data_IF_345886176351
#
_entry.id   IF_345886176351
#
_cell.length_a   1.000
_cell.length_b   1.000
_cell.length_c   1.000
_cell.angle_alpha   90.00
_cell.angle_beta   90.00
_cell.angle_gamma   90.00
#
_symmetry.space_group_name_H-M   'P 1'
#
loop_
_entity.id
_entity.type
_entity.pdbx_description
1 polymer ?
#
# COMPACT_ATOMS: atom_id res chain seq x y z
N UNK A 1 -31.59 -2.47 -17.41
CA UNK A 1 -31.15 -1.59 -16.42
C UNK A 1 -29.56 -1.79 -17.00
N UNK A 2 -28.59 -2.58 -17.21
CA UNK A 2 -27.70 -2.82 -17.62
C UNK A 2 -26.97 -2.07 -19.15
N UNK A 3 -28.32 -2.20 -20.43
CA UNK A 3 -27.83 -2.03 -21.43
C UNK A 3 -27.89 -0.57 -21.21
N UNK A 4 -29.00 0.19 -20.45
CA UNK A 4 -28.75 1.97 -20.79
C UNK A 4 -27.11 1.89 -19.79
N UNK A 5 -26.67 1.72 -18.47
CA UNK A 5 -25.70 2.12 -18.04
C UNK A 5 -24.07 1.72 -19.02
N UNK A 6 -24.11 0.37 -19.71
CA UNK A 6 -23.48 0.02 -21.05
C UNK A 6 -23.35 1.42 -22.04
N UNK A 7 -24.23 1.94 -22.90
CA UNK A 7 -24.68 2.86 -23.13
C UNK A 7 -23.85 4.55 -22.82
N UNK A 8 -24.48 5.04 -21.34
CA UNK A 8 -24.46 5.69 -20.76
C UNK A 8 -22.34 5.80 -20.61
N UNK A 9 -21.91 4.64 -20.46
CA UNK A 9 -20.37 4.50 -19.66
C UNK A 9 -20.06 4.44 -20.80
N UNK A 10 -20.08 4.21 -22.13
CA UNK A 10 -19.60 4.54 -23.60
C UNK A 10 -19.29 5.67 -23.85
N UNK A 11 -20.42 6.57 -23.42
CA UNK A 11 -20.86 8.01 -24.26
C UNK A 11 -19.51 8.96 -22.73
N UNK A 12 -19.67 8.42 -21.75
CA UNK A 12 -18.44 9.00 -20.63
C UNK A 12 -17.14 8.98 -21.34
N UNK A 13 -17.01 7.88 -21.98
CA UNK A 13 -15.91 7.14 -22.05
C UNK A 13 -15.46 7.82 -23.64
N UNK A 14 -16.29 8.26 -24.77
CA UNK A 14 -16.28 9.47 -25.63
C UNK A 14 -16.10 11.00 -25.42
N UNK A 15 -16.67 10.88 -24.79
CA UNK A 15 -16.93 12.54 -23.45
C UNK A 15 -15.45 13.25 -23.67
N UNK A 16 -15.13 11.69 -22.60
CA UNK A 16 -13.68 11.89 -21.86
C UNK A 16 -12.57 11.94 -23.22
N UNK A 17 -12.51 11.19 -24.10
CA UNK A 17 -11.60 10.99 -24.95
C UNK A 17 -11.64 12.31 -25.92
N UNK A 18 -13.10 12.69 -25.80
CA UNK A 18 -13.02 14.20 -26.78
C UNK A 18 -12.89 15.37 -26.43
N UNK A 19 -12.92 15.51 -24.87
CA UNK A 19 -12.30 16.82 -23.80
C UNK A 19 -10.78 16.94 -23.72
N UNK A 20 -10.05 14.92 -23.49
CA UNK A 20 -8.91 15.56 -23.53
C UNK A 20 -8.12 15.48 -24.81
N UNK A 21 -8.87 15.02 -25.88
CA UNK A 21 -8.11 15.78 -27.27
C UNK A 21 -7.34 14.01 -28.02
N UNK A 22 -7.45 12.91 -26.52
CA UNK A 22 -6.57 11.57 -26.52
C UNK A 22 -5.23 11.87 -25.96
N UNK A 23 -4.63 13.16 -25.71
CA UNK A 23 -3.57 13.25 -25.30
C UNK A 23 -3.90 12.74 -23.52
N UNK A 24 -4.46 12.73 -22.78
CA UNK A 24 -4.51 12.02 -21.74
C UNK A 24 -4.70 10.86 -21.70
N UNK A 25 -3.67 9.95 -21.19
CA UNK A 25 -4.34 8.26 -21.05
C UNK A 25 -5.16 7.65 -19.93
N UNK A 26 -6.49 6.91 -21.07
CA UNK A 26 -6.90 6.46 -19.39
C UNK A 26 -6.49 5.62 -18.70
N UNK A 27 -6.59 5.69 -17.73
CA UNK A 27 -6.08 5.09 -16.00
C UNK A 27 -7.32 3.93 -15.41
N UNK A 28 -6.66 3.19 -14.50
CA UNK A 28 -7.28 2.48 -13.92
C UNK A 28 -8.01 3.59 -12.51
N UNK A 29 -7.88 4.84 -12.40
CA UNK A 29 -7.74 5.84 -11.57
C UNK A 29 -9.11 6.39 -12.08
N UNK A 30 -9.32 6.63 -13.78
CA UNK A 30 -10.53 6.80 -13.98
C UNK A 30 -11.58 6.33 -13.94
N UNK A 31 -11.51 4.91 -13.82
CA UNK A 31 -13.13 4.31 -13.84
C UNK A 31 -14.02 4.21 -13.56
N UNK A 32 -13.67 4.73 -12.04
CA UNK A 32 -14.33 4.96 -11.05
C UNK A 32 -15.00 6.28 -11.21
N UNK A 33 -14.43 7.89 -11.57
CA UNK A 33 -15.41 9.02 -11.58
C UNK A 33 -16.31 8.46 -13.31
N UNK A 34 -15.89 8.23 -14.06
CA UNK A 34 -16.31 7.36 -15.36
C UNK A 34 -17.48 6.60 -14.83
N UNK A 35 -17.41 5.91 -14.85
CA UNK A 35 -18.99 4.53 -14.12
C UNK A 35 -19.52 5.35 -13.13
N UNK A 36 -19.30 5.91 -12.00
CA UNK A 36 -20.01 6.65 -11.14
C UNK A 36 -21.11 7.80 -12.09
N UNK A 37 -20.43 8.55 -12.77
CA UNK A 37 -21.58 9.38 -13.83
C UNK A 37 -22.66 8.77 -14.54
N UNK A 38 -21.95 7.82 -15.04
CA UNK A 38 -22.88 6.43 -16.25
C UNK A 38 -24.31 6.30 -15.13
N UNK A 39 -23.26 5.21 -14.20
CA UNK A 39 -24.47 5.15 -13.26
C UNK A 39 -25.53 5.87 -12.53
N UNK A 40 -24.96 7.24 -11.96
CA UNK A 40 -26.29 8.05 -11.83
C UNK A 40 -27.00 8.59 -13.02
N UNK A 41 -26.80 8.70 -14.49
CA UNK A 41 -27.07 9.14 -15.54
C UNK A 41 -28.28 7.50 -15.66
N UNK A 42 -27.66 6.48 -15.84
CA UNK A 42 -28.35 5.10 -16.01
C UNK A 42 -29.78 4.55 -14.64
N UNK A 43 -29.09 4.51 -13.72
CA UNK A 43 -29.76 3.95 -12.87
C UNK A 43 -30.40 4.97 -12.20
N UNK A 44 -31.59 5.83 -12.54
CA UNK A 44 -32.83 6.85 -12.41
C UNK A 44 -34.07 5.60 -11.87
N UNK A 45 -34.72 6.67 -11.00
CA UNK A 45 -35.79 5.86 -10.40
C UNK A 45 -36.97 5.60 -11.94
N UNK A 46 -37.25 6.28 -12.85
CA UNK A 46 -37.81 5.70 -13.73
C UNK A 46 -37.21 4.98 -14.66
N UNK A 47 -36.32 4.70 -14.68
CA UNK A 47 -35.37 3.35 -15.43
C UNK A 47 -35.76 2.37 -14.58
N UNK A 48 -35.21 2.62 -13.32
CA UNK A 48 -36.00 1.44 -12.67
C UNK A 48 -37.47 0.71 -13.01
N UNK A 49 -37.94 1.34 -12.45
CA UNK A 49 -39.72 0.78 -12.96
C UNK A 49 -39.93 0.74 -13.83
N UNK A 50 -39.22 1.11 -14.80
CA UNK A 50 -39.98 0.66 -15.99
C UNK A 50 -38.66 -0.40 -16.11
N UNK A 51 -37.70 -0.94 -15.78
CA UNK A 51 -37.27 -2.43 -15.96
C UNK A 51 -38.31 -3.51 -15.39
N UNK A 52 -38.70 -3.10 -14.16
CA UNK A 52 -39.39 -3.81 -13.40
C UNK A 52 -40.75 -4.15 -14.38
N UNK A 53 -41.78 -2.88 -14.98
CA UNK A 53 -42.80 -3.52 -15.15
C UNK A 53 -42.27 -4.00 -16.98
N UNK A 54 -40.99 -3.91 -17.70
CA UNK A 54 -40.72 -4.87 -18.30
C UNK A 54 -40.73 -6.29 -18.31
N UNK A 55 -40.04 -6.58 -17.11
CA UNK A 55 -40.59 -8.21 -16.77
C UNK A 55 -41.25 -8.52 -16.00
N UNK A 56 -42.61 -7.75 -15.70
CA UNK A 56 -43.96 -7.99 -15.52
C UNK A 56 -43.86 -8.93 -13.86
N UNK A 57 -42.75 -8.57 -13.47
CA UNK A 57 -42.96 -9.05 -11.63
C UNK A 57 -43.60 -7.77 -11.52
N UNK A 58 -43.08 -6.44 -11.36
CA UNK A 58 -43.64 -5.59 -10.30
C UNK A 58 -44.45 -4.51 -11.92
N UNK A 59 -45.29 -4.55 -11.50
CA UNK A 59 -46.38 -4.71 -11.06
C UNK A 59 -46.87 -6.43 -11.89
N UNK A 60 -47.54 -7.07 -10.82
CA UNK A 60 -47.70 -8.69 -11.62
C UNK A 60 -47.97 -8.40 -12.75
N UNK A 61 -48.17 -8.49 -14.06
CA UNK A 61 -48.51 -8.63 -15.22
C UNK A 61 -47.49 -9.57 -16.76
N UNK A 62 -47.82 -10.73 -16.46
CA UNK A 62 -47.11 -11.23 -17.48
C UNK A 62 -47.43 -10.58 -19.35
N UNK A 63 -48.12 -9.72 -19.42
CA UNK A 63 -48.54 -9.40 -20.96
C UNK A 63 -47.49 -9.09 -21.54
N UNK A 64 -46.14 -8.26 -20.75
CA UNK A 64 -44.88 -7.76 -21.77
C UNK A 64 -44.17 -8.43 -21.92
N UNK A 65 -44.18 -9.94 -21.55
CA UNK A 65 -43.20 -11.04 -21.60
C UNK A 65 -43.99 -12.00 -22.61
N UNK A 66 -45.47 -11.97 -22.93
CA UNK A 66 -45.85 -12.70 -23.83
C UNK A 66 -45.77 -12.28 -25.13
N UNK A 67 -46.21 -10.65 -25.09
CA UNK A 67 -45.91 -9.81 -26.28
C UNK A 67 -44.48 -10.06 -26.79
N UNK A 68 -43.36 -10.79 -26.09
CA UNK A 68 -41.68 -10.56 -26.47
C UNK A 68 -42.25 -11.76 -27.78
N UNK A 69 -43.12 -13.13 -27.53
CA UNK A 69 -43.11 -13.79 -28.65
C UNK A 69 -43.83 -13.72 -29.57
N UNK A 70 -44.54 -12.50 -29.68
CA UNK A 70 -45.78 -12.49 -30.99
C UNK A 70 -45.44 -11.20 -31.35
N UNK A 71 -44.54 -10.81 -31.49
CA UNK A 71 -44.15 -9.53 -32.40
C UNK A 71 -42.42 -9.81 -32.64
N UNK A 72 -41.99 -9.51 -34.27
CA UNK A 72 -41.19 -9.27 -34.42
C UNK A 72 -40.87 -7.74 -34.79
N UNK A 73 -39.72 -7.68 -34.39
CA UNK A 73 -38.99 -6.17 -34.12
C UNK A 73 -39.03 -5.25 -34.75
N UNK A 74 -39.80 -4.09 -33.94
CA UNK A 74 -39.58 -2.47 -34.33
C UNK A 74 -38.98 -1.93 -33.12
N UNK A 75 -37.41 -1.55 -34.09
CA UNK A 75 -36.77 -0.68 -33.04
C UNK A 75 -37.03 0.75 -33.38
N UNK A 76 -37.47 1.59 -32.26
CA UNK A 76 -37.76 2.71 -31.80
C UNK A 76 -36.44 3.50 -31.68
N UNK A 77 -35.58 3.51 -32.40
CA UNK A 77 -34.64 4.71 -32.25
C UNK A 77 -35.34 6.16 -32.56
N UNK A 78 -35.13 7.16 -32.15
CA UNK A 78 -34.49 8.34 -32.42
C UNK A 78 -34.11 9.34 -30.60
N UNK A 79 -32.88 8.98 -31.15
CA UNK A 79 -32.20 9.99 -30.24
C UNK A 79 -32.30 11.62 -30.22
N UNK A 80 -32.93 12.33 -29.89
CA UNK A 80 -33.08 13.85 -29.56
C UNK A 80 -31.72 14.10 -30.04
N UNK A 81 -31.62 15.31 -31.03
CA UNK A 81 -30.21 15.33 -31.05
C UNK A 81 -30.72 17.10 -29.98
N UNK A 82 -29.70 16.92 -29.62
CA UNK A 82 -28.60 18.16 -28.95
C UNK A 82 -29.77 19.35 -28.92
N UNK A 83 -29.34 19.97 -27.99
CA UNK A 83 -29.84 22.18 -27.01
C UNK A 83 -29.04 22.26 -28.27
N UNK A 84 -29.03 22.82 -29.69
CA UNK A 84 -27.88 23.52 -30.07
C UNK A 84 -27.77 25.31 -29.63
N UNK A 85 -26.56 25.33 -29.84
CA UNK A 85 -26.28 26.48 -28.91
C UNK A 85 -26.68 27.97 -30.42
N UNK A 86 -27.57 28.20 -29.87
CA UNK A 86 -28.38 29.72 -30.99
C UNK A 86 -27.36 30.68 -31.48
N UNK A 87 -26.13 30.77 -31.21
CA UNK A 87 -25.08 31.91 -30.58
C UNK A 87 -23.88 31.93 -31.55
N UNK A 88 -24.28 32.86 -32.67
CA UNK A 88 -23.38 33.85 -33.12
C UNK A 88 -23.47 34.06 -34.31
N UNK A 89 -23.61 33.32 -35.34
CA UNK A 89 -23.66 33.57 -36.70
C UNK A 89 -24.82 33.29 -36.99
N UNK A 90 -26.24 33.00 -36.62
CA UNK A 90 -27.17 33.40 -37.33
C UNK A 90 -27.23 34.70 -36.74
N UNK A 91 -27.17 35.45 -35.86
CA UNK A 91 -27.38 36.77 -35.48
C UNK A 91 -26.85 37.40 -36.15
N UNK A 92 -25.77 37.54 -35.96
CA UNK A 92 -24.91 38.11 -37.34
C UNK A 92 -25.59 37.98 -39.05
N UNK A 93 -25.86 36.90 -39.47
CA UNK A 93 -26.65 36.76 -41.03
C UNK A 93 -27.91 37.46 -40.78
N UNK A 94 -28.20 37.17 -39.72
CA UNK A 94 -30.02 37.91 -39.71
C UNK A 94 -29.62 39.66 -39.53
N UNK A 95 -28.36 40.30 -38.81
CA UNK A 95 -27.49 41.84 -39.23
C UNK A 95 -27.61 42.16 -40.90
N UNK A 96 -26.84 41.31 -40.85
CA UNK A 96 -26.41 41.10 -43.01
C UNK A 96 -27.66 41.07 -43.54
N UNK A 97 -28.59 39.99 -43.64
CA UNK A 97 -29.67 40.16 -44.17
C UNK A 97 -30.50 41.36 -44.05
N UNK A 98 -30.36 42.41 -42.68
CA UNK A 98 -31.03 43.64 -42.48
C UNK A 98 -30.54 44.83 -43.27
N UNK A 99 -29.57 44.64 -43.67
CA UNK A 99 -28.43 45.91 -43.44
C UNK A 99 -28.45 46.08 -45.69
N UNK A 100 -27.91 44.74 -45.77
CA UNK A 100 -28.12 44.61 -46.99
C UNK A 100 -29.57 44.60 -48.47
N UNK A 101 -29.21 45.99 -48.90
CA UNK A 101 -30.28 45.96 -50.07
C UNK A 101 -30.51 44.93 -51.03
N UNK A 102 -29.24 44.16 -51.48
CA UNK A 102 -29.48 43.10 -52.65
C UNK A 102 -29.11 41.89 -51.56
N UNK A 103 -30.32 40.97 -50.82
CA UNK A 103 -30.11 39.93 -50.52
C UNK A 103 -29.12 38.82 -51.75
N UNK A 104 -29.17 38.80 -52.70
CA UNK A 104 -28.63 37.90 -53.96
C UNK A 104 -27.38 38.80 -54.53
N UNK A 105 -27.05 39.79 -53.56
CA UNK A 105 -25.48 40.20 -54.41
C UNK A 105 -24.16 38.88 -54.39
N UNK A 106 -23.51 39.24 -55.16
CA UNK A 106 -22.52 38.39 -55.17
C UNK A 106 -21.29 38.85 -53.96
N UNK A 107 -21.92 40.15 -53.57
CA UNK A 107 -20.94 40.33 -52.86
C UNK A 107 -21.51 40.11 -51.19
N UNK A 108 -22.71 40.46 -51.33
CA UNK A 108 -23.52 39.81 -49.65
C UNK A 108 -23.24 38.29 -49.59
N UNK A 109 -23.23 37.43 -50.36
CA UNK A 109 -23.19 36.17 -50.35
C UNK A 109 -21.62 35.33 -50.09
N UNK A 110 -20.70 36.38 -50.62
CA UNK A 110 -19.47 36.29 -50.48
C UNK A 110 -19.09 36.42 -48.68
N UNK A 111 -19.82 37.63 -48.08
CA UNK A 111 -19.66 37.95 -47.10
C UNK A 111 -20.29 37.18 -46.18
N UNK A 112 -21.31 36.87 -46.90
CA UNK A 112 -22.13 35.83 -45.36
C UNK A 112 -21.59 33.97 -45.81
N UNK A 113 -20.80 33.77 -46.55
CA UNK A 113 -19.71 32.52 -46.46
C UNK A 113 -19.20 32.68 -46.17
N UNK A 114 -18.02 33.90 -46.07
CA UNK A 114 -16.89 34.21 -45.31
C UNK A 114 -17.32 34.39 -43.59
N UNK A 115 -18.38 34.84 -43.22
CA UNK A 115 -18.61 34.60 -42.16
C UNK A 115 -19.35 33.74 -41.24
N UNK A 116 -20.01 32.90 -42.50
CA UNK A 116 -19.87 31.62 -41.99
C UNK A 116 -18.82 30.25 -41.39
N UNK A 117 -17.77 30.43 -42.56
CA UNK A 117 -16.45 29.82 -42.71
C UNK A 117 -16.16 30.75 -40.75
N UNK A 118 -15.27 31.27 -40.70
CA UNK A 118 -14.98 32.16 -39.62
C UNK A 118 -15.74 32.05 -38.17
N UNK A 119 -16.97 32.07 -38.18
CA UNK A 119 -17.84 31.94 -37.13
C UNK A 119 -17.49 29.98 -36.86
N UNK A 120 -17.51 29.00 -37.98
CA UNK A 120 -17.33 27.61 -37.85
C UNK A 120 -15.51 26.88 -37.32
N UNK A 121 -14.33 27.95 -38.04
CA UNK A 121 -13.31 27.75 -37.83
C UNK A 121 -13.43 28.53 -36.29
N UNK A 122 -13.86 29.54 -35.66
CA UNK A 122 -13.60 30.36 -34.30
C UNK A 122 -14.35 28.75 -33.61
N UNK A 123 -15.71 28.31 -34.09
CA UNK A 123 -16.17 27.34 -32.67
C UNK A 123 -15.24 26.19 -32.90
N UNK A 124 -14.10 25.67 -33.90
CA UNK A 124 -13.54 24.85 -33.35
C UNK A 124 -11.73 25.28 -32.70
N UNK A 125 -11.80 26.21 -32.87
CA UNK A 125 -10.58 27.05 -32.01
C UNK A 125 -11.17 26.80 -30.79
N UNK A 126 -12.23 27.28 -30.55
CA UNK A 126 -12.51 27.26 -29.09
C UNK A 126 -12.54 25.75 -28.29
N UNK A 127 -13.58 24.67 -29.08
CA UNK A 127 -13.34 23.64 -28.58
C UNK A 127 -11.82 22.79 -28.47
N UNK A 128 -11.09 23.36 -29.33
CA UNK A 128 -9.70 22.79 -29.10
C UNK A 128 -8.91 23.42 -27.99
N UNK A 129 -9.11 24.93 -28.16
CA UNK A 129 -8.44 25.50 -26.98
C UNK A 129 -8.97 24.72 -25.81
N UNK A 130 -10.23 24.41 -25.38
CA UNK A 130 -10.58 24.26 -23.84
C UNK A 130 -10.40 22.76 -23.82
N UNK A 131 -10.56 21.75 -24.87
CA UNK A 131 -9.97 20.54 -24.83
C UNK A 131 -8.17 20.28 -24.45
N UNK A 132 -7.73 20.95 -24.81
CA UNK A 132 -6.36 21.57 -24.63
C UNK A 132 -5.96 21.79 -23.25
N UNK A 133 -6.81 22.68 -22.92
CA UNK A 133 -6.75 23.03 -21.69
C UNK A 133 -7.46 21.94 -20.24
N UNK A 134 -8.54 21.34 -20.59
CA UNK A 134 -8.74 19.91 -19.98
C UNK A 134 -7.35 19.16 -19.50
N UNK A 135 -7.41 18.29 -21.28
CA UNK A 135 -5.83 18.07 -21.27
C UNK A 135 -4.59 18.17 -19.97
N UNK A 136 -4.60 19.44 -20.43
CA UNK A 136 -3.36 20.24 -19.41
C UNK A 136 -3.55 20.24 -17.56
N UNK A 137 -4.72 20.46 -17.13
CA UNK A 137 -5.46 20.10 -16.13
C UNK A 137 -5.44 18.74 -15.87
N UNK A 138 -5.46 17.63 -16.45
CA UNK A 138 -5.74 16.39 -15.71
C UNK A 138 -4.09 15.75 -15.48
N UNK A 139 -3.34 16.30 -16.70
CA UNK A 139 -1.82 15.80 -16.44
C UNK A 139 -1.25 17.09 -15.25
N UNK A 140 -2.02 17.73 -14.84
CA UNK A 140 -1.19 18.55 -13.68
C UNK A 140 -1.67 17.86 -12.82
N UNK A 141 -2.44 17.55 -12.42
CA UNK A 141 -3.45 16.63 -11.23
C UNK A 141 -2.72 15.29 -11.39
N UNK A 142 -2.54 14.82 -12.31
CA UNK A 142 -1.80 13.27 -12.37
C UNK A 142 -0.40 13.34 -11.76
N UNK A 143 0.67 14.90 -12.26
CA UNK A 143 1.55 14.76 -11.88
C UNK A 143 1.72 15.23 -10.19
N UNK A 144 0.68 15.76 -9.41
CA UNK A 144 0.51 16.34 -8.45
C UNK A 144 0.23 15.37 -7.60
N UNK A 145 -0.70 14.32 -7.95
CA UNK A 145 -0.90 12.99 -7.10
C UNK A 145 0.19 11.82 -6.86
N UNK A 146 1.34 11.86 -7.60
CA UNK A 146 2.17 11.00 -7.91
C UNK A 146 3.18 11.77 -7.53
N UNK A 147 3.45 12.81 -6.92
CA UNK A 147 4.31 13.32 -5.64
C UNK A 147 4.01 13.35 -4.67
N UNK A 148 2.38 13.26 -4.52
CA UNK A 148 2.02 13.02 -3.13
C UNK A 148 2.20 12.13 -2.71
N UNK A 149 2.38 10.80 -3.73
CA UNK A 149 1.83 9.18 -3.27
C UNK A 149 3.76 9.15 -2.72
N UNK A 150 4.70 9.66 -3.62
CA UNK A 150 6.09 9.71 -3.39
C UNK A 150 6.42 10.13 -1.85
N UNK A 151 5.85 11.49 -1.73
CA UNK A 151 6.00 11.80 -0.11
C UNK A 151 5.79 11.05 0.75
N UNK A 152 4.20 10.23 0.47
CA UNK A 152 4.02 9.69 1.87
C UNK A 152 4.45 8.31 2.14
N UNK A 153 4.79 7.69 0.90
CA UNK A 153 5.65 6.45 0.41
C UNK A 153 7.21 6.61 1.01
N UNK A 154 7.10 7.91 1.03
CA UNK A 154 8.57 8.18 1.90
C UNK A 154 8.70 8.37 3.35
N UNK A 155 7.38 8.93 3.91
CA UNK A 155 7.32 9.19 5.39
C UNK A 155 7.16 7.58 6.10
N UNK A 156 6.29 6.93 5.31
CA UNK A 156 6.12 5.22 5.60
C UNK A 156 7.76 4.57 6.01
N UNK A 157 8.25 4.79 4.69
CA UNK A 157 9.43 4.25 5.02
C UNK A 157 10.19 4.94 6.06
N UNK A 158 10.53 6.10 6.45
CA UNK A 158 10.89 7.00 7.51
C UNK A 158 10.72 6.53 8.68
N UNK A 159 9.25 6.14 9.11
CA UNK A 159 8.36 5.76 10.21
C UNK A 159 8.66 4.67 10.44
N UNK A 160 8.78 3.43 9.21
CA UNK A 160 8.97 2.34 9.60
C UNK A 160 10.24 1.66 10.16
N UNK A 161 11.73 2.88 9.61
CA UNK A 161 12.84 2.45 10.10
C UNK A 161 12.61 2.56 12.05
N UNK A 162 12.44 4.19 12.00
CA UNK A 162 12.33 4.78 13.02
C UNK A 162 11.62 3.53 14.01
N UNK A 163 10.09 2.95 13.62
CA UNK A 163 9.79 1.84 14.44
C UNK A 163 10.90 0.50 14.66
N UNK A 164 11.35 -0.09 13.70
CA UNK A 164 12.61 -0.82 13.32
C UNK A 164 13.26 -0.98 14.41
N UNK A 165 13.83 0.41 14.65
CA UNK A 165 15.15 1.00 15.54
C UNK A 165 15.05 0.94 17.23
N UNK A 166 13.26 1.91 17.49
CA UNK A 166 12.97 1.51 18.38
C UNK A 166 12.63 0.04 19.50
N UNK A 167 12.24 -0.90 17.94
CA UNK A 167 12.13 -2.53 18.09
C UNK A 167 12.98 -3.17 18.93
N UNK A 168 14.47 -2.44 17.75
CA UNK A 168 15.69 -2.94 18.72
C UNK A 168 16.14 -2.40 19.79
N UNK A 169 15.86 -1.23 19.76
CA UNK A 169 16.87 -1.10 21.44
C UNK A 169 15.97 -1.67 22.52
N UNK A 170 14.73 -1.48 22.73
CA UNK A 170 13.40 -2.31 23.57
C UNK A 170 13.75 -3.78 23.40
N UNK A 171 14.69 -4.46 22.47
CA UNK A 171 14.84 -5.68 22.59
C UNK A 171 16.56 -5.85 23.24
N UNK A 172 17.20 -5.09 23.10
CA UNK A 172 18.42 -5.22 23.63
C UNK A 172 18.30 -4.34 24.91
N UNK A 173 17.33 -3.46 25.86
CA UNK A 173 17.27 -3.64 26.97
C UNK A 173 16.90 -4.61 27.77
N UNK A 174 15.40 -5.39 26.87
CA UNK A 174 15.32 -6.54 27.84
C UNK A 174 16.37 -7.64 27.82
N UNK A 175 17.21 -7.68 27.08
CA UNK A 175 18.52 -8.35 27.20
C UNK A 175 19.08 -8.43 28.47
N UNK A 176 19.51 -6.66 28.85
CA UNK A 176 20.38 -6.12 29.84
C UNK A 176 19.52 -6.63 31.28
N UNK A 177 18.23 -6.07 30.94
CA UNK A 177 17.18 -6.06 31.96
C UNK A 177 17.06 -7.76 32.65
N UNK A 178 17.36 -8.67 31.73
CA UNK A 178 17.35 -10.60 31.71
C UNK A 178 18.91 -10.40 32.34
N UNK A 179 20.20 -9.64 32.13
CA UNK A 179 21.69 -10.12 32.40
C UNK A 179 21.04 -9.63 34.12
N UNK A 180 20.92 -8.55 34.66
CA UNK A 180 21.07 -7.67 35.84
C UNK A 180 19.91 -8.73 37.15
N UNK A 181 18.96 -9.12 35.97
CA UNK A 181 17.70 -9.64 36.97
C UNK A 181 18.40 -10.99 37.70
N UNK A 182 19.41 -11.48 36.65
CA UNK A 182 20.00 -13.14 36.80
C UNK A 182 21.29 -12.96 37.86
N UNK A 183 21.74 -11.36 37.61
CA UNK A 183 22.64 -11.33 38.86
C UNK A 183 22.45 -10.88 40.02
N UNK A 184 21.30 -10.09 40.40
CA UNK A 184 20.42 -10.05 41.43
C UNK A 184 20.12 -11.18 42.07
N UNK A 185 19.69 -11.96 41.29
CA UNK A 185 18.63 -13.00 41.82
C UNK A 185 20.35 -14.16 42.40
N UNK A 186 20.97 -13.97 41.77
CA UNK A 186 22.60 -14.91 42.19
C UNK A 186 23.31 -14.12 42.90
N UNK A 187 23.20 -12.96 43.51
CA UNK A 187 23.62 -11.86 44.66
C UNK A 187 22.56 -12.32 46.13
N UNK A 188 21.14 -12.29 45.63
CA UNK A 188 20.03 -12.77 46.49
C UNK A 188 20.20 -14.12 47.21
N UNK A 189 20.65 -15.09 46.36
CA UNK A 189 21.09 -16.17 46.85
C UNK A 189 22.30 -16.50 47.45
N UNK A 190 23.43 -15.85 47.37
CA UNK A 190 24.29 -16.03 48.00
C UNK A 190 24.02 -15.08 49.39
N UNK A 191 23.92 -14.17 49.07
CA UNK A 191 23.28 -13.07 50.66
C UNK A 191 22.65 -14.22 51.77
N UNK A 192 21.57 -14.92 51.19
CA UNK A 192 20.86 -15.54 52.34
C UNK A 192 21.43 -16.84 52.25
N UNK A 193 22.51 -17.27 51.38
CA UNK A 193 23.33 -18.84 51.97
C UNK A 193 24.52 -18.26 52.87
N UNK A 194 25.14 -17.00 52.66
CA UNK A 194 26.18 -16.01 53.85
C UNK A 194 25.37 -16.06 55.07
N UNK A 195 24.20 -15.68 55.11
CA UNK A 195 23.35 -15.36 55.88
C UNK A 195 23.07 -16.54 56.95
N UNK A 196 22.62 -17.52 56.55
CA UNK A 196 22.00 -19.59 57.08
C UNK A 196 23.49 -19.55 58.06
N UNK A 197 25.03 -19.22 56.97
CA UNK A 197 25.49 -19.63 57.24
C UNK A 197 26.66 -18.91 58.81
N UNK A 198 26.51 -17.73 58.71
CA UNK A 198 26.66 -17.47 59.77
C UNK A 198 25.42 -17.50 61.23
N UNK A 199 24.35 -17.25 60.95
CA UNK A 199 23.75 -18.26 62.04
C UNK A 199 24.16 -19.58 62.56
N UNK A 200 23.82 -19.91 61.85
CA UNK A 200 24.58 -21.63 62.15
C UNK A 200 26.24 -21.56 62.72
N UNK A 201 26.95 -20.45 62.37
CA UNK A 201 28.35 -20.85 63.03
C UNK A 201 27.99 -20.13 64.54
N UNK A 202 26.99 -19.03 64.55
CA UNK A 202 26.82 -18.40 65.92
C UNK A 202 26.28 -19.40 66.63
N UNK A 203 25.53 -19.91 66.29
CA UNK A 203 24.38 -21.55 67.15
C UNK A 203 25.72 -22.09 67.85
N UNK A 204 26.49 -22.70 66.57
CA UNK A 204 27.69 -23.37 67.16
C UNK A 204 29.00 -22.79 67.67
N UNK A 205 28.78 -21.92 68.20
CA UNK A 205 29.71 -20.60 69.33
C UNK A 205 29.10 -20.18 70.56
N UNK A 206 28.10 -20.77 70.47
CA UNK A 206 27.00 -20.47 71.51
C UNK A 206 26.92 -22.30 72.11
N UNK A 207 26.88 -23.26 71.52
CA UNK A 207 26.93 -24.50 71.98
C UNK A 207 28.05 -24.73 72.40
N UNK A 208 29.04 -24.51 71.54
CA UNK A 208 30.66 -24.87 72.23
C UNK A 208 31.27 -24.09 73.54
N UNK A 209 30.31 -23.22 73.61
CA UNK A 209 30.78 -21.63 75.02
C UNK A 209 30.23 -22.67 76.31
N UNK A 210 28.85 -23.46 75.96
CA UNK A 210 28.41 -24.08 76.78
C UNK A 210 29.03 -25.52 77.73
N UNK A 211 29.74 -26.40 76.79
CA UNK A 211 30.31 -27.37 77.03
C UNK A 211 31.49 -26.99 77.97
N UNK A 212 32.06 -26.31 78.27
CA UNK A 212 33.02 -26.02 79.11
C UNK A 212 33.18 -26.64 80.99
N UNK A 213 33.04 -27.46 81.11
CA UNK A 213 33.40 -28.44 81.60
C UNK A 213 33.47 -30.28 81.71
N UNK A 214 34.73 -30.66 81.05
CA UNK A 214 35.47 -32.01 81.64
C UNK A 214 36.72 -32.35 80.76
N UNK A 215 37.97 -32.20 81.20
CA UNK A 215 39.15 -33.28 81.48
C UNK A 215 40.07 -33.42 79.76
N UNK A 216 41.14 -33.12 80.34
CA UNK A 216 42.46 -33.33 79.75
C UNK A 216 42.48 -34.69 79.43
N UNK A 217 43.30 -35.29 77.97
CA UNK A 217 44.36 -36.06 77.61
C UNK A 217 44.35 -35.55 75.83
N UNK A 218 45.14 -36.17 75.20
CA UNK A 218 46.65 -36.75 74.73
C UNK A 218 46.98 -36.28 73.83
N UNK A 219 48.47 -36.20 73.59
CA UNK A 219 49.47 -35.73 72.78
C UNK A 219 49.29 -37.61 71.92
N UNK A 220 49.14 -36.94 70.42
CA UNK A 220 49.99 -38.39 69.97
C UNK A 220 50.72 -37.43 68.53
N UNK A 221 52.03 -37.87 68.50
CA UNK A 221 53.01 -37.56 67.21
C UNK A 221 52.77 -38.55 66.36
N UNK A 222 52.62 -38.54 65.15
CA UNK A 222 52.78 -39.60 64.17
C UNK A 222 53.42 -38.73 62.47
N UNK A 223 54.68 -38.72 62.94
CA UNK A 223 55.69 -38.53 61.17
C UNK A 223 55.81 -39.24 60.16
N UNK A 224 55.50 -38.84 58.98
CA UNK A 224 55.98 -39.72 57.88
C UNK A 224 56.42 -39.14 56.32
N UNK A 225 57.44 -38.58 55.96
CA UNK A 225 58.10 -39.19 54.18
C UNK A 225 57.48 -40.02 53.92
N UNK A 226 57.48 -40.01 52.38
CA UNK A 226 57.88 -39.52 51.22
C UNK A 226 57.05 -40.13 50.31
N UNK A 227 56.85 -40.02 48.73
CA UNK A 227 57.46 -39.53 47.57
C UNK A 227 56.84 -39.14 46.85
N UNK A 228 58.04 -38.64 45.90
CA UNK A 228 57.98 -37.76 44.75
C UNK A 228 58.18 -38.88 43.50
N UNK A 229 57.21 -38.24 42.23
CA UNK A 229 57.42 -38.83 40.76
C UNK A 229 57.23 -37.97 39.97
N UNK A 230 58.11 -36.97 39.11
CA UNK A 230 57.86 -36.35 38.16
C UNK A 230 58.79 -37.60 37.36
N UNK A 231 57.80 -36.92 36.32
CA UNK A 231 57.97 -37.59 34.96
C UNK A 231 57.66 -37.07 33.85
N UNK A 232 58.80 -36.25 33.63
CA UNK A 232 58.92 -34.95 32.13
C UNK A 232 59.50 -36.23 31.10
N UNK A 233 59.21 -36.06 29.56
CA UNK A 233 60.16 -36.47 28.80
C UNK A 233 59.71 -35.51 27.62
N UNK A 234 60.10 -34.63 27.05
CA UNK A 234 60.35 -33.46 26.34
C UNK A 234 61.38 -34.18 25.30
N UNK A 235 61.37 -34.14 23.86
CA UNK A 235 61.98 -33.89 22.95
C UNK A 235 61.69 -34.82 21.31
N UNK A 236 61.76 -33.78 20.54
CA UNK A 236 61.48 -32.78 19.62
C UNK A 236 60.70 -32.85 18.11
N UNK A 237 60.40 -32.16 18.13
CA UNK A 237 59.78 -31.05 16.70
C UNK A 237 60.32 -32.25 15.17
N UNK A 238 59.37 -32.24 14.46
CA UNK A 238 59.29 -31.00 13.38
C UNK A 238 57.88 -30.99 12.30
N UNK A 239 57.50 -30.02 11.85
CA UNK A 239 56.07 -29.62 10.60
C UNK A 239 55.60 -30.68 9.89
N UNK A 240 54.47 -30.44 9.82
CA UNK A 240 53.64 -29.49 8.89
C UNK A 240 52.09 -29.52 8.61
N UNK A 241 51.64 -28.63 8.63
CA UNK A 241 49.77 -28.43 8.35
C UNK A 241 48.58 -29.68 8.59
N UNK A 242 48.00 -28.63 9.12
CA UNK A 242 46.08 -29.57 8.45
C UNK A 242 45.47 -28.95 9.72
N UNK A 243 44.72 -27.85 9.00
CA UNK A 243 43.36 -27.27 9.33
C UNK A 243 42.62 -27.76 10.56
N UNK A 244 41.51 -26.26 10.83
CA UNK A 244 40.67 -26.03 11.89
C UNK A 244 39.57 -26.92 11.25
N UNK A 245 38.73 -27.80 11.53
CA UNK A 245 37.58 -28.32 11.74
C UNK A 245 36.23 -27.55 12.45
N UNK A 246 36.16 -26.39 11.57
CA UNK A 246 34.57 -25.74 11.85
C UNK A 246 33.25 -26.45 11.84
N UNK A 247 32.77 -25.89 12.73
CA UNK A 247 31.04 -26.56 12.50
C UNK A 247 30.03 -26.47 11.51
N UNK A 248 29.78 -27.58 10.53
CA UNK A 248 28.72 -26.95 9.37
C UNK A 248 27.51 -26.30 10.00
N UNK A 249 27.15 -25.61 9.42
CA UNK A 249 26.18 -24.83 9.46
C UNK A 249 24.61 -25.00 8.27
N UNK A 250 23.61 -25.77 9.10
CA UNK A 250 22.53 -26.14 8.30
C UNK A 250 21.18 -25.11 8.45
N UNK A 251 20.47 -25.41 7.74
CA UNK A 251 19.20 -24.29 7.30
C UNK A 251 18.27 -25.24 8.05
N UNK A 252 16.90 -24.76 8.20
CA UNK A 252 15.93 -25.20 9.16
C UNK A 252 15.35 -26.38 8.48
N UNK A 253 15.38 -26.60 7.56
CA UNK A 253 15.38 -27.24 6.99
C UNK A 253 16.12 -28.59 6.34
N UNK A 254 17.42 -28.50 7.16
CA UNK A 254 18.07 -30.27 7.39
C UNK A 254 19.11 -29.76 6.03
N UNK A 255 19.12 -28.99 4.97
CA UNK A 255 19.77 -29.27 3.78
C UNK A 255 21.42 -28.44 4.67
N UNK A 256 22.72 -29.14 3.65
CA UNK A 256 23.48 -28.85 4.08
C UNK A 256 24.24 -27.52 3.13
N UNK A 257 24.60 -26.28 3.54
CA UNK A 257 24.75 -25.11 3.16
C UNK A 257 26.67 -25.34 2.77
N UNK A 258 26.80 -25.23 1.52
CA UNK A 258 28.19 -24.91 1.11
C UNK A 258 28.48 -23.46 0.87
N UNK A 259 28.94 -22.48 1.64
CA UNK A 259 29.58 -21.68 1.25
C UNK A 259 30.42 -21.29 0.58
N UNK A 260 30.44 -20.20 -0.95
CA UNK A 260 31.12 -20.14 -1.95
C UNK A 260 32.38 -19.47 -1.38
N UNK A 261 33.53 -19.93 -1.70
CA UNK A 261 35.05 -19.06 -1.60
C UNK A 261 34.83 -17.81 -1.72
N UNK A 262 34.18 -16.79 -2.34
CA UNK A 262 34.36 -15.74 -2.35
C UNK A 262 34.05 -14.75 -0.79
N UNK A 263 33.38 -15.54 0.13
CA UNK A 263 32.94 -15.03 1.03
C UNK A 263 34.74 -15.52 2.61
N UNK A 264 35.36 -16.00 2.48
CA UNK A 264 36.03 -17.09 3.40
C UNK A 264 37.01 -15.90 3.37
#
# INVERSE_FOLDING_TARGET
MFKPLSTAYSEELSAYLHRSQGLASITKGDFFPLFWNAWNTSFKESTILSSFKSTGISPLDPSPILDRFTQDQEESGDSSLSRLNDHDWRKLDRLVRSAAKDQSSRDTQKLRLSLHHLSVQNELLHHEIDGLRQALSIMEQEDNEEQLQKAETAELKKAAKLCKEKIRQERRAARDAAREAKEKERAEKAAQRAAQQSTRNAEKALQSSQKGKRKISQLSLQTRKRHKCAGDALAIREASEGASAAQTKTTRHGRNVKLPDRYQ
#
